data_IF_133681118413
#
_entry.id   IF_133681118413
#
_cell.length_a   1.000
_cell.length_b   1.000
_cell.length_c   1.000
_cell.angle_alpha   90.00
_cell.angle_beta   90.00
_cell.angle_gamma   90.00
#
_symmetry.space_group_name_H-M   'P 1'
#
loop_
_entity.id
_entity.type
_entity.pdbx_description
1 polymer ?
#
# COMPACT_ATOMS: atom_id res chain seq x y z
N UNK A 1 -112.07 -48.20 -43.64
CA UNK A 1 -112.12 -47.16 -43.07
C UNK A 1 -110.32 -47.79 -42.51
N UNK A 2 -109.67 -48.80 -42.47
CA UNK A 2 -108.15 -49.28 -42.37
C UNK A 2 -107.53 -49.38 -43.53
N UNK A 3 -108.51 -49.33 -44.71
CA UNK A 3 -107.63 -49.15 -45.69
C UNK A 3 -106.99 -47.72 -46.09
N UNK A 4 -108.04 -46.39 -46.02
CA UNK A 4 -107.89 -45.11 -46.41
C UNK A 4 -107.27 -44.56 -45.08
N UNK A 5 -107.40 -44.87 -43.55
CA UNK A 5 -106.25 -44.98 -42.85
C UNK A 5 -104.36 -45.36 -43.33
N UNK A 6 -104.15 -46.46 -44.16
CA UNK A 6 -103.18 -46.72 -44.32
C UNK A 6 -102.41 -45.88 -45.21
N UNK A 7 -103.27 -45.62 -46.66
CA UNK A 7 -102.85 -44.92 -47.45
C UNK A 7 -102.68 -43.35 -47.30
N UNK A 8 -103.38 -42.87 -46.11
CA UNK A 8 -103.02 -41.38 -45.39
C UNK A 8 -101.64 -41.81 -44.26
N UNK A 9 -101.54 -42.55 -43.81
CA UNK A 9 -99.94 -43.03 -43.13
C UNK A 9 -99.12 -42.95 -44.22
N UNK A 10 -99.45 -43.75 -45.37
CA UNK A 10 -97.81 -43.42 -46.33
C UNK A 10 -97.95 -42.52 -47.26
N UNK A 11 -98.99 -41.66 -47.41
CA UNK A 11 -99.01 -39.95 -47.47
C UNK A 11 -97.92 -39.33 -46.46
N UNK A 12 -98.23 -39.29 -45.71
CA UNK A 12 -97.47 -38.42 -44.55
C UNK A 12 -96.40 -39.15 -44.49
N UNK A 13 -96.01 -40.39 -44.22
CA UNK A 13 -94.63 -40.79 -44.59
C UNK A 13 -93.36 -40.54 -45.53
N UNK A 14 -94.41 -40.92 -47.13
CA UNK A 14 -94.28 -40.07 -48.36
C UNK A 14 -93.35 -38.46 -47.72
N UNK A 15 -94.39 -37.84 -47.54
CA UNK A 15 -94.15 -36.38 -47.67
C UNK A 15 -93.14 -35.85 -46.63
N UNK A 16 -92.72 -36.53 -45.39
CA UNK A 16 -91.77 -36.52 -43.93
C UNK A 16 -90.32 -36.94 -44.38
N UNK A 17 -90.28 -37.94 -45.52
CA UNK A 17 -89.39 -38.13 -46.22
C UNK A 17 -88.82 -37.28 -47.45
N UNK A 18 -89.38 -36.79 -47.83
CA UNK A 18 -89.48 -35.72 -48.95
C UNK A 18 -88.85 -34.02 -48.26
N UNK A 19 -89.74 -33.88 -46.86
CA UNK A 19 -89.24 -33.36 -46.24
C UNK A 19 -87.82 -33.02 -45.54
N UNK A 20 -87.47 -34.45 -45.03
CA UNK A 20 -86.19 -34.41 -44.87
C UNK A 20 -85.27 -34.17 -45.81
N UNK A 21 -85.08 -34.61 -47.10
CA UNK A 21 -84.31 -34.75 -48.15
C UNK A 21 -84.00 -33.10 -47.98
N UNK A 22 -85.22 -33.08 -48.06
CA UNK A 22 -84.87 -31.20 -48.62
C UNK A 22 -84.34 -30.29 -47.37
N UNK A 23 -84.18 -30.92 -46.23
CA UNK A 23 -83.43 -30.18 -45.27
C UNK A 23 -82.20 -30.30 -44.88
N UNK A 24 -81.93 -31.80 -45.52
CA UNK A 24 -80.71 -32.37 -45.46
C UNK A 24 -80.09 -31.72 -46.44
N UNK A 25 -80.08 -31.45 -47.82
CA UNK A 25 -79.84 -31.09 -49.09
C UNK A 25 -79.30 -29.30 -48.47
N UNK A 26 -80.40 -28.64 -47.85
CA UNK A 26 -80.53 -26.86 -46.86
C UNK A 26 -79.24 -27.18 -46.15
N UNK A 27 -79.16 -28.53 -45.29
CA UNK A 27 -78.01 -27.96 -44.49
C UNK A 27 -76.53 -28.20 -45.11
N UNK A 28 -76.54 -29.49 -46.30
CA UNK A 28 -75.25 -29.70 -47.14
C UNK A 28 -74.93 -28.21 -47.38
N UNK A 29 -76.07 -27.03 -48.41
CA UNK A 29 -75.74 -25.83 -49.09
C UNK A 29 -75.23 -24.86 -48.00
N UNK A 30 -75.74 -24.79 -46.58
CA UNK A 30 -75.65 -23.83 -45.66
C UNK A 30 -73.85 -24.28 -45.17
N UNK A 31 -73.79 -25.69 -45.38
CA UNK A 31 -71.97 -25.91 -44.43
C UNK A 31 -71.13 -25.73 -45.82
N UNK A 32 -71.65 -25.56 -47.16
CA UNK A 32 -70.48 -25.52 -48.00
C UNK A 32 -70.59 -23.83 -48.43
N UNK A 33 -71.53 -23.76 -48.02
CA UNK A 33 -71.71 -21.92 -47.88
C UNK A 33 -70.53 -21.27 -46.70
N UNK A 34 -71.10 -21.62 -45.57
CA UNK A 34 -69.64 -21.40 -44.81
C UNK A 34 -68.72 -21.83 -44.84
N UNK A 35 -68.31 -22.97 -45.25
CA UNK A 35 -66.81 -23.38 -46.11
C UNK A 35 -66.14 -22.72 -47.26
N UNK A 36 -67.15 -22.29 -47.83
CA UNK A 36 -66.44 -21.33 -48.87
C UNK A 36 -66.36 -19.76 -48.54
N UNK A 37 -67.10 -19.12 -47.40
CA UNK A 37 -66.81 -17.70 -47.31
C UNK A 37 -65.08 -18.08 -45.87
N UNK A 38 -65.13 -19.18 -45.13
CA UNK A 38 -64.15 -19.70 -44.72
C UNK A 38 -62.43 -19.85 -45.57
N UNK A 39 -62.99 -20.53 -46.59
CA UNK A 39 -61.95 -20.50 -47.91
C UNK A 39 -61.59 -19.22 -48.31
N UNK A 40 -62.76 -18.18 -48.36
CA UNK A 40 -62.31 -16.86 -48.68
C UNK A 40 -61.51 -15.91 -47.65
N UNK A 41 -62.39 -16.13 -46.99
CA UNK A 41 -61.14 -15.46 -45.57
C UNK A 41 -59.39 -15.71 -45.41
N UNK A 42 -59.52 -17.33 -45.50
CA UNK A 42 -58.32 -17.67 -45.68
C UNK A 42 -57.38 -17.48 -47.15
N UNK A 43 -57.98 -17.10 -47.93
CA UNK A 43 -57.66 -16.52 -49.07
C UNK A 43 -56.94 -15.39 -49.08
N UNK A 44 -57.86 -14.36 -48.16
CA UNK A 44 -57.56 -13.08 -47.93
C UNK A 44 -56.45 -12.75 -46.97
N UNK A 45 -56.49 -13.61 -46.14
CA UNK A 45 -55.72 -13.88 -44.88
C UNK A 45 -53.83 -14.13 -45.40
N UNK A 46 -53.97 -14.96 -46.75
CA UNK A 46 -52.46 -15.63 -47.47
C UNK A 46 -51.71 -14.26 -48.29
N UNK A 47 -52.84 -13.62 -48.74
CA UNK A 47 -52.92 -12.75 -49.76
C UNK A 47 -51.68 -11.45 -48.82
N UNK A 48 -52.19 -10.94 -47.95
CA UNK A 48 -51.38 -10.07 -47.24
C UNK A 48 -50.75 -10.38 -46.75
N UNK A 49 -50.35 -11.88 -46.15
CA UNK A 49 -49.02 -12.35 -45.69
C UNK A 49 -48.18 -12.33 -46.87
N UNK A 50 -48.37 -12.28 -48.10
CA UNK A 50 -47.87 -12.72 -49.52
C UNK A 50 -47.14 -10.94 -49.56
N UNK A 51 -47.90 -10.15 -49.88
CA UNK A 51 -47.53 -8.90 -49.50
C UNK A 51 -46.69 -8.62 -48.77
N UNK A 52 -46.93 -8.43 -47.43
CA UNK A 52 -46.17 -8.40 -46.51
C UNK A 52 -44.62 -9.04 -46.44
N UNK A 53 -44.58 -10.32 -47.12
CA UNK A 53 -43.24 -10.92 -47.57
C UNK A 53 -42.47 -9.82 -48.49
N UNK A 54 -43.48 -10.02 -50.29
CA UNK A 54 -42.89 -9.27 -50.52
C UNK A 54 -42.09 -7.91 -50.52
N UNK A 55 -42.64 -7.33 -49.49
CA UNK A 55 -42.46 -5.73 -49.19
C UNK A 55 -40.96 -5.87 -48.57
N UNK A 56 -40.64 -7.06 -47.55
CA UNK A 56 -39.42 -7.22 -46.69
C UNK A 56 -38.84 -8.04 -47.87
N UNK A 57 -38.84 -8.69 -48.69
CA UNK A 57 -38.05 -9.13 -49.95
C UNK A 57 -37.18 -8.04 -50.66
N UNK A 58 -38.52 -7.12 -50.75
CA UNK A 58 -38.17 -5.75 -52.13
C UNK A 58 -37.08 -4.97 -50.51
N UNK A 59 -37.19 -4.50 -49.30
CA UNK A 59 -36.47 -3.73 -48.38
C UNK A 59 -34.98 -4.65 -48.55
N UNK A 60 -34.61 -6.14 -48.63
CA UNK A 60 -33.87 -6.78 -48.65
C UNK A 60 -32.96 -6.65 -49.66
N UNK A 61 -34.14 -6.59 -51.26
CA UNK A 61 -33.16 -6.14 -52.62
C UNK A 61 -32.81 -5.14 -52.61
N UNK A 62 -33.28 -4.05 -51.87
CA UNK A 62 -32.79 -2.68 -51.73
C UNK A 62 -31.24 -2.60 -51.15
N UNK A 63 -30.52 -3.86 -50.11
CA UNK A 63 -29.03 -3.67 -49.63
C UNK A 63 -28.68 -4.16 -50.72
N UNK A 64 -27.59 -3.17 -51.29
CA UNK A 64 -26.55 -3.92 -52.22
C UNK A 64 -25.45 -4.99 -51.53
N UNK A 65 -25.10 -5.54 -52.57
CA UNK A 65 -24.18 -7.19 -52.25
C UNK A 65 -23.44 -6.32 -52.00
N UNK A 66 -22.46 -5.50 -52.52
CA UNK A 66 -21.27 -4.84 -51.77
C UNK A 66 -21.39 -4.16 -50.77
N UNK A 67 -22.71 -3.05 -49.84
CA UNK A 67 -22.37 -3.01 -48.90
C UNK A 67 -22.20 -4.38 -47.78
N UNK A 68 -22.84 -5.87 -48.47
CA UNK A 68 -23.20 -6.47 -47.28
C UNK A 68 -21.59 -7.60 -46.94
N UNK A 69 -20.73 -7.22 -48.32
CA UNK A 69 -19.29 -7.40 -48.08
C UNK A 69 -18.53 -6.26 -47.34
N UNK A 70 -18.78 -5.37 -47.58
CA UNK A 70 -18.48 -4.52 -46.84
C UNK A 70 -18.31 -4.42 -45.08
N UNK A 71 -19.86 -4.36 -44.88
CA UNK A 71 -19.98 -4.78 -43.23
C UNK A 71 -19.33 -6.47 -42.96
N UNK A 72 -19.65 -7.12 -44.13
CA UNK A 72 -18.56 -8.58 -43.37
C UNK A 72 -17.51 -7.96 -43.36
N UNK A 73 -16.56 -7.58 -43.59
CA UNK A 73 -15.22 -7.47 -44.09
C UNK A 73 -15.05 -6.33 -42.66
N UNK A 74 -15.69 -5.45 -42.07
CA UNK A 74 -15.73 -4.62 -40.74
C UNK A 74 -16.23 -5.70 -39.40
N UNK A 75 -17.20 -6.13 -39.65
CA UNK A 75 -17.35 -7.11 -38.54
C UNK A 75 -16.11 -8.54 -38.35
N UNK A 76 -15.26 -8.89 -39.80
CA UNK A 76 -14.36 -9.39 -39.21
C UNK A 76 -13.07 -9.40 -38.76
N UNK A 77 -12.97 -7.35 -39.25
CA UNK A 77 -12.08 -6.73 -38.72
C UNK A 77 -12.10 -6.33 -37.26
N UNK A 78 -13.55 -6.05 -36.67
CA UNK A 78 -13.73 -5.97 -35.69
C UNK A 78 -14.19 -7.38 -34.36
N UNK A 79 -14.14 -8.22 -34.77
CA UNK A 79 -13.89 -9.74 -34.42
C UNK A 79 -12.60 -10.02 -34.04
N UNK A 80 -11.38 -9.76 -34.96
CA UNK A 80 -10.22 -9.58 -34.97
C UNK A 80 -9.64 -8.81 -34.01
N UNK A 81 -9.77 -7.61 -34.01
CA UNK A 81 -9.61 -6.51 -32.94
C UNK A 81 -10.13 -6.97 -31.57
N UNK A 82 -11.54 -7.81 -31.38
CA UNK A 82 -12.03 -8.02 -30.47
C UNK A 82 -11.23 -9.26 -29.78
N UNK A 83 -10.44 -10.22 -30.67
CA UNK A 83 -9.73 -11.16 -30.00
C UNK A 83 -8.54 -10.87 -29.48
N UNK A 84 -8.02 -10.43 -30.39
CA UNK A 84 -6.52 -8.93 -30.07
C UNK A 84 -6.53 -8.41 -28.91
N UNK A 85 -7.69 -7.70 -28.47
CA UNK A 85 -7.63 -7.32 -27.12
C UNK A 85 -8.11 -8.16 -25.93
N UNK A 86 -8.76 -9.11 -26.04
CA UNK A 86 -9.29 -10.24 -25.16
C UNK A 86 -7.57 -11.08 -24.84
N UNK A 87 -6.90 -11.12 -25.27
CA UNK A 87 -5.59 -11.56 -25.42
C UNK A 87 -4.80 -10.36 -24.84
N UNK A 88 -4.29 -9.40 -25.24
CA UNK A 88 -4.14 -8.33 -24.06
C UNK A 88 -4.09 -8.38 -22.60
N UNK A 89 -5.92 -8.09 -22.72
CA UNK A 89 -6.53 -8.10 -21.49
C UNK A 89 -5.86 -9.25 -20.67
N UNK A 90 -6.04 -10.41 -20.93
CA UNK A 90 -5.51 -11.60 -20.31
C UNK A 90 -4.56 -12.02 -19.74
N UNK A 91 -3.21 -11.12 -20.74
CA UNK A 91 -1.75 -10.85 -20.16
C UNK A 91 -1.71 -10.01 -19.12
N UNK A 92 -2.63 -8.50 -19.66
CA UNK A 92 -2.31 -7.92 -18.15
C UNK A 92 -2.94 -8.93 -16.91
N UNK A 93 -3.79 -8.98 -16.90
CA UNK A 93 -4.57 -9.84 -15.63
C UNK A 93 -3.78 -10.91 -15.22
N UNK A 94 -3.24 -11.91 -15.97
CA UNK A 94 -1.99 -12.63 -15.18
C UNK A 94 -0.59 -12.23 -14.88
N UNK A 95 -0.31 -10.90 -15.52
CA UNK A 95 0.98 -10.06 -14.90
C UNK A 95 0.16 -9.33 -13.50
N UNK A 96 -0.98 -8.60 -13.86
CA UNK A 96 -1.11 -7.99 -12.35
C UNK A 96 -1.21 -8.61 -11.10
N UNK A 97 -1.87 -10.12 -11.35
CA UNK A 97 -1.79 -11.29 -10.40
C UNK A 97 -0.28 -11.67 -10.09
N UNK A 98 0.13 -11.50 -10.76
CA UNK A 98 2.14 -12.60 -10.33
C UNK A 98 2.16 -11.65 -9.52
N UNK A 99 2.53 -9.94 -9.93
CA UNK A 99 3.49 -8.91 -9.55
C UNK A 99 2.18 -8.74 -7.91
N UNK A 100 0.68 -8.62 -7.89
CA UNK A 100 0.36 -8.41 -6.67
C UNK A 100 0.57 -9.40 -6.05
N UNK A 101 0.95 -10.70 -5.99
CA UNK A 101 1.42 -12.07 -5.31
C UNK A 101 2.33 -11.67 -4.83
N UNK A 102 3.61 -11.19 -5.97
CA UNK A 102 5.26 -10.96 -5.33
C UNK A 102 4.87 -9.95 -4.54
N UNK A 103 4.61 -8.71 -4.43
CA UNK A 103 4.27 -7.66 -3.53
C UNK A 103 3.90 -8.19 -2.18
N UNK A 104 2.74 -8.54 -2.22
CA UNK A 104 2.58 -9.52 -0.93
C UNK A 104 3.32 -10.05 0.08
N UNK A 105 4.02 -11.15 -0.57
CA UNK A 105 5.22 -11.80 -0.18
C UNK A 105 6.47 -11.36 0.53
N UNK A 106 6.79 -10.23 -0.25
CA UNK A 106 7.52 -9.62 -0.07
C UNK A 106 7.33 -8.63 0.89
N UNK A 107 5.61 -8.10 1.15
CA UNK A 107 5.80 -7.35 2.27
C UNK A 107 5.38 -7.92 3.75
N UNK A 108 4.57 -9.24 3.39
CA UNK A 108 5.07 -10.55 4.89
C UNK A 108 6.15 -10.63 5.05
N UNK A 109 7.08 -10.42 4.29
CA UNK A 109 8.85 -10.82 4.46
C UNK A 109 9.71 -9.71 5.64
N UNK A 110 9.28 -8.31 4.55
CA UNK A 110 9.40 -7.14 5.42
C UNK A 110 8.94 -6.91 6.72
N UNK A 111 7.21 -7.10 6.76
CA UNK A 111 7.03 -7.33 8.48
C UNK A 111 7.60 -7.95 9.84
N UNK A 112 8.11 -9.02 9.43
CA UNK A 112 9.06 -10.12 9.53
C UNK A 112 10.39 -9.45 10.25
N UNK A 113 11.13 -9.32 8.80
CA UNK A 113 12.49 -8.60 9.31
C UNK A 113 12.26 -7.31 10.31
N UNK A 114 11.28 -6.40 10.21
CA UNK A 114 10.92 -5.17 11.27
C UNK A 114 10.65 -5.92 12.74
N UNK A 115 9.82 -7.09 12.85
CA UNK A 115 9.44 -7.55 13.84
C UNK A 115 10.90 -8.38 14.57
N UNK A 116 11.36 -8.80 14.20
CA UNK A 116 12.83 -9.41 14.59
C UNK A 116 13.56 -8.51 14.67
N UNK A 117 14.05 -6.89 14.07
CA UNK A 117 14.76 -5.90 14.15
C UNK A 117 14.30 -5.12 15.44
N UNK A 118 12.91 -4.96 15.71
CA UNK A 118 12.22 -4.73 16.83
C UNK A 118 12.42 -5.08 17.94
N UNK A 119 12.44 -6.46 18.32
CA UNK A 119 12.76 -7.63 19.14
C UNK A 119 14.46 -7.02 19.93
N UNK A 120 15.45 -7.05 18.70
CA UNK A 120 16.69 -6.95 18.96
C UNK A 120 17.27 -5.84 19.31
N UNK A 121 16.51 -4.19 18.99
CA UNK A 121 16.32 -3.30 19.90
C UNK A 121 16.24 -3.32 21.24
N UNK A 122 14.74 -4.34 21.65
CA UNK A 122 14.80 -4.48 22.56
C UNK A 122 15.55 -5.33 23.86
N UNK A 123 15.90 -6.00 23.01
CA UNK A 123 17.19 -6.70 24.06
C UNK A 123 18.37 -6.23 23.96
N UNK A 124 18.36 -4.97 22.81
CA UNK A 124 20.00 -4.27 23.44
C UNK A 124 19.85 -2.91 24.32
N UNK A 125 18.43 -2.28 24.54
CA UNK A 125 17.82 -1.65 25.34
C UNK A 125 18.29 -1.87 26.70
N UNK A 126 17.18 -3.30 26.77
CA UNK A 126 17.47 -4.40 27.95
C UNK A 126 19.17 -4.40 28.55
N UNK A 127 19.79 -4.71 27.34
CA UNK A 127 21.23 -5.13 28.07
C UNK A 127 21.62 -3.20 28.50
N UNK A 128 21.59 -2.36 27.80
CA UNK A 128 21.82 -1.05 28.29
C UNK A 128 21.37 -0.70 29.25
N UNK A 129 20.18 -0.83 29.91
CA UNK A 129 19.60 -0.96 31.12
C UNK A 129 20.38 -1.64 32.08
N UNK A 130 20.49 -2.46 31.86
CA UNK A 130 21.40 -3.62 32.84
C UNK A 130 22.91 -3.40 32.88
N UNK A 131 23.56 -2.78 32.47
CA UNK A 131 24.94 -2.73 32.52
C UNK A 131 24.82 -0.95 32.91
N UNK A 132 23.84 0.12 32.15
CA UNK A 132 23.87 1.30 32.73
C UNK A 132 23.98 1.23 34.63
N UNK A 133 22.60 0.08 34.83
CA UNK A 133 22.21 0.11 36.50
C UNK A 133 23.44 -0.83 37.13
N UNK A 134 24.19 -0.84 36.53
CA UNK A 134 25.55 -2.10 36.73
C UNK A 134 26.91 -1.17 37.11
N UNK A 135 26.74 -0.09 36.14
CA UNK A 135 27.54 1.03 35.90
C UNK A 135 27.09 2.36 36.30
N UNK A 136 26.35 2.60 37.49
CA UNK A 136 26.86 3.68 38.07
C UNK A 136 27.85 3.82 38.90
N UNK A 137 29.26 3.08 37.79
CA UNK A 137 30.82 3.74 38.08
C UNK A 137 30.53 5.35 38.20
N UNK A 138 30.86 6.39 39.08
CA UNK A 138 31.11 7.24 39.56
C UNK A 138 32.76 7.17 39.64
N UNK A 139 33.06 7.67 38.18
CA UNK A 139 34.45 8.02 37.96
C UNK A 139 34.93 9.11 39.14
N UNK A 140 36.34 8.50 40.00
CA UNK A 140 36.94 8.95 41.01
C UNK A 140 38.06 9.68 40.76
N UNK A 141 38.38 11.07 40.46
CA UNK A 141 39.68 11.34 40.22
C UNK A 141 40.34 11.86 41.65
N UNK A 142 41.76 11.12 41.57
CA UNK A 142 42.63 11.71 42.57
C UNK A 142 44.12 12.37 41.93
N UNK A 143 44.26 13.49 42.70
CA UNK A 143 45.59 14.60 42.86
C UNK A 143 46.88 13.63 42.66
N UNK A 144 47.80 12.59 41.90
CA UNK A 144 49.06 12.12 42.33
C UNK A 144 49.92 12.93 42.36
N UNK A 145 50.19 14.26 42.66
CA UNK A 145 51.15 15.31 42.53
C UNK A 145 50.55 16.30 43.54
N UNK A 146 51.75 17.05 44.03
CA UNK A 146 50.90 18.74 45.24
C UNK A 146 50.71 19.48 43.36
N UNK A 147 49.87 20.04 43.42
CA UNK A 147 49.57 21.47 42.45
C UNK A 147 47.95 21.75 42.29
N UNK A 148 47.71 22.27 41.73
CA UNK A 148 46.49 22.79 41.29
C UNK A 148 45.95 22.28 39.85
N UNK A 149 45.30 21.14 40.02
CA UNK A 149 44.30 20.33 38.88
C UNK A 149 43.58 20.82 38.21
N UNK A 150 43.07 20.73 37.06
CA UNK A 150 41.72 21.20 36.23
C UNK A 150 41.45 20.08 35.81
N UNK A 151 40.15 19.63 35.92
CA UNK A 151 39.61 17.96 35.68
C UNK A 151 38.54 18.52 34.67
N UNK A 152 38.17 18.18 33.47
CA UNK A 152 38.01 18.32 32.04
C UNK A 152 36.56 17.22 31.89
N UNK A 153 35.12 17.35 31.62
CA UNK A 153 34.22 16.51 31.14
C UNK A 153 34.20 16.98 29.64
N UNK A 154 35.11 16.47 28.61
CA UNK A 154 34.65 16.79 27.56
C UNK A 154 33.38 15.89 26.10
N UNK A 155 32.39 16.64 26.06
CA UNK A 155 31.28 16.09 25.42
C UNK A 155 31.46 16.81 24.05
N UNK A 156 30.53 16.00 23.28
CA UNK A 156 30.29 16.92 21.81
C UNK A 156 29.81 17.94 21.44
N UNK A 157 28.62 18.28 22.46
CA UNK A 157 28.50 19.57 22.83
C UNK A 157 28.75 20.44 24.13
N UNK A 158 29.93 20.45 24.35
CA UNK A 158 30.37 21.13 25.89
C UNK A 158 31.41 20.67 26.36
N UNK A 159 32.36 21.81 26.60
CA UNK A 159 33.16 21.01 27.56
C UNK A 159 33.40 22.01 28.79
N UNK A 160 33.26 20.56 30.08
CA UNK A 160 32.82 21.49 31.39
C UNK A 160 34.08 21.31 32.44
N UNK A 161 34.97 22.61 32.68
CA UNK A 161 35.97 22.38 33.73
C UNK A 161 36.28 22.70 35.46
N UNK A 162 36.64 21.62 35.70
CA UNK A 162 36.47 22.13 37.53
C UNK A 162 38.15 21.84 37.87
N UNK A 163 38.37 23.29 38.22
CA UNK A 163 39.77 23.44 39.21
C UNK A 163 39.65 22.62 40.69
N UNK A 164 40.52 21.52 40.68
CA UNK A 164 40.42 21.33 42.06
C UNK A 164 41.98 21.20 43.17
N UNK A 165 42.01 21.36 44.21
CA UNK A 165 43.24 21.28 45.10
C UNK A 165 44.01 19.68 44.82
N UNK A 166 45.01 19.93 45.55
CA UNK A 166 46.10 19.01 45.74
C UNK A 166 45.00 17.34 46.67
N UNK A 167 44.14 18.27 47.45
CA UNK A 167 43.41 16.87 47.98
C UNK A 167 42.12 16.58 47.05
N UNK A 168 41.94 16.54 45.90
CA UNK A 168 40.80 16.72 44.92
C UNK A 168 39.75 17.35 45.65
N UNK A 169 40.16 18.65 46.14
CA UNK A 169 38.52 19.39 46.48
C UNK A 169 38.10 20.17 45.29
N UNK A 170 37.01 20.37 44.69
CA UNK A 170 36.68 21.45 43.86
C UNK A 170 37.18 22.97 44.81
N UNK A 171 38.01 23.67 44.25
CA UNK A 171 37.94 24.97 44.87
C UNK A 171 36.94 25.91 44.24
N UNK A 172 36.12 25.54 43.41
CA UNK A 172 34.78 26.31 43.34
C UNK A 172 34.88 26.89 42.09
N UNK A 173 36.24 27.22 41.34
CA UNK A 173 36.63 27.19 39.82
C UNK A 173 35.99 26.53 38.42
N UNK A 174 35.15 27.23 38.04
CA UNK A 174 34.71 26.07 36.70
C UNK A 174 35.15 27.18 35.55
N UNK A 175 34.59 26.71 34.32
CA UNK A 175 35.08 26.99 33.09
C UNK A 175 34.35 26.10 32.19
N UNK A 176 33.71 26.54 31.41
CA UNK A 176 32.55 25.81 30.40
C UNK A 176 33.34 26.57 28.95
N UNK A 177 33.19 25.54 28.08
CA UNK A 177 33.31 25.64 26.76
C UNK A 177 31.96 25.04 26.24
N UNK A 178 30.95 25.95 24.99
CA UNK A 178 29.67 25.90 25.20
C UNK A 178 29.66 26.08 23.44
N UNK A 179 30.88 26.44 22.73
CA UNK A 179 30.36 27.07 21.40
C UNK A 179 30.30 26.31 20.39
N UNK A 180 29.49 26.51 19.38
CA UNK A 180 28.92 25.81 18.46
C UNK A 180 29.18 24.86 17.43
N UNK A 181 31.03 25.06 17.63
CA UNK A 181 31.96 23.93 16.84
C UNK A 181 32.60 23.98 17.14
N UNK A 182 33.43 22.29 16.95
CA UNK A 182 34.21 22.23 17.86
C UNK A 182 36.00 23.27 17.70
N UNK A 183 35.97 23.97 16.60
CA UNK A 183 36.92 24.51 16.12
C UNK A 183 36.73 25.87 16.64
N UNK A 184 35.72 26.59 17.27
CA UNK A 184 35.43 27.38 18.54
C UNK A 184 35.65 27.35 19.33
N UNK A 185 35.26 26.44 20.21
CA UNK A 185 35.58 25.32 21.33
C UNK A 185 37.01 25.26 21.64
N UNK A 186 37.55 24.98 20.81
CA UNK A 186 39.17 24.80 20.79
C UNK A 186 39.73 26.10 20.54
N UNK A 187 39.58 27.00 20.22
CA UNK A 187 40.12 28.84 20.56
C UNK A 187 39.77 29.35 21.48
N UNK A 188 38.73 29.07 22.41
CA UNK A 188 37.97 29.30 23.32
C UNK A 188 39.11 28.93 24.51
N UNK A 189 39.37 27.48 23.93
CA UNK A 189 39.84 26.93 25.54
C UNK A 189 42.19 27.29 25.15
N UNK A 190 42.15 27.57 23.99
CA UNK A 190 43.69 27.75 23.50
C UNK A 190 43.97 29.70 24.56
N UNK A 191 42.64 30.22 23.85
CA UNK A 191 42.82 31.92 24.78
C UNK A 191 42.66 31.91 26.53
N UNK A 192 41.75 30.78 26.97
CA UNK A 192 42.05 30.40 28.20
C UNK A 192 42.95 30.51 28.83
N UNK A 193 43.62 29.62 27.95
CA UNK A 193 44.83 28.60 28.65
C UNK A 193 46.11 29.61 28.56
N UNK A 194 46.34 30.58 27.64
CA UNK A 194 47.46 31.13 27.36
C UNK A 194 47.52 32.33 28.46
N UNK A 195 46.44 32.42 29.55
CA UNK A 195 46.71 33.38 30.44
C UNK A 195 47.84 32.54 31.91
N UNK A 196 47.89 31.11 31.37
CA UNK A 196 47.97 30.10 32.70
C UNK A 196 49.76 29.46 32.36
N UNK A 197 50.30 29.71 33.86
CA UNK A 197 51.85 29.72 33.72
C UNK A 197 52.54 27.81 33.32
N UNK A 198 52.89 27.90 32.26
CA UNK A 198 53.61 26.81 31.90
C UNK A 198 53.99 25.36 33.52
N UNK A 199 53.49 24.63 33.34
CA UNK A 199 54.32 23.53 34.44
C UNK A 199 54.40 23.32 35.80
N UNK A 200 53.05 24.59 36.66
CA UNK A 200 52.21 24.93 37.19
C UNK A 200 51.14 23.93 37.53
N UNK A 201 50.10 24.02 36.47
CA UNK A 201 49.11 23.42 36.55
C UNK A 201 48.57 21.97 35.72
N UNK A 202 48.00 21.25 36.02
CA UNK A 202 47.86 19.91 35.32
C UNK A 202 46.54 19.90 34.58
N UNK A 203 46.46 18.81 33.80
CA UNK A 203 44.91 18.72 33.30
C UNK A 203 44.90 17.49 32.93
N UNK A 204 43.22 16.90 33.74
CA UNK A 204 43.02 15.88 33.44
C UNK A 204 41.26 15.41 32.39
N UNK A 205 41.47 15.05 31.89
CA UNK A 205 40.10 14.77 30.56
C UNK A 205 39.39 13.59 30.97
N UNK A 206 37.87 13.71 31.43
CA UNK A 206 36.96 12.32 30.94
C UNK A 206 36.47 12.97 29.81
N UNK A 207 36.92 11.54 28.96
CA UNK A 207 36.34 11.78 27.43
C UNK A 207 35.51 11.01 27.24
N UNK A 208 34.34 11.65 26.52
CA UNK A 208 33.09 10.79 26.41
C UNK A 208 33.07 10.59 24.57
N UNK A 209 32.50 9.12 24.45
CA UNK A 209 32.41 9.17 23.11
C UNK A 209 32.22 9.58 22.22
N UNK A 210 31.34 10.96 22.35
CA UNK A 210 30.89 12.21 21.34
C UNK A 210 32.08 12.88 21.89
N UNK A 211 32.98 13.27 22.47
CA UNK A 211 33.78 14.05 22.51
C UNK A 211 35.06 13.78 22.15
N UNK A 212 35.51 12.75 21.63
CA UNK A 212 36.57 12.33 21.00
C UNK A 212 37.36 12.91 20.29
N UNK A 213 37.06 13.77 19.23
CA UNK A 213 37.40 15.07 18.04
C UNK A 213 38.38 16.08 18.80
N UNK A 214 37.35 16.61 19.73
CA UNK A 214 37.33 17.75 20.21
C UNK A 214 38.92 17.36 21.75
N UNK A 215 38.54 16.27 21.89
CA UNK A 215 39.92 15.74 23.40
C UNK A 215 41.11 15.74 21.98
N UNK A 216 40.97 14.88 20.99
CA UNK A 216 42.33 14.80 20.29
C UNK A 216 43.22 16.03 20.12
N UNK A 217 42.22 17.09 19.41
CA UNK A 217 43.02 18.30 19.24
C UNK A 217 43.51 19.14 20.33
N UNK A 218 42.75 18.95 21.88
CA UNK A 218 42.87 19.34 23.11
C UNK A 218 44.67 19.20 23.35
N UNK A 219 44.13 18.05 23.32
CA UNK A 219 45.70 16.61 23.54
C UNK A 219 46.62 17.00 22.63
N UNK A 220 46.65 17.13 21.80
CA UNK A 220 47.88 17.67 20.56
C UNK A 220 48.47 19.29 21.08
N UNK A 221 47.52 19.85 21.25
CA UNK A 221 48.21 21.91 21.79
C UNK A 221 48.51 21.52 23.40
N UNK A 222 47.96 20.87 23.92
CA UNK A 222 48.72 20.25 25.16
C UNK A 222 49.75 20.25 25.71
N UNK A 223 50.23 19.25 24.61
CA UNK A 223 51.54 18.42 24.27
C UNK A 223 52.57 19.23 23.22
N UNK A 224 52.27 19.56 22.77
CA UNK A 224 52.75 20.93 22.17
C UNK A 224 53.50 22.04 22.63
N UNK A 225 52.68 22.35 23.67
CA UNK A 225 53.39 23.43 24.69
C UNK A 225 53.62 22.89 25.74
N UNK A 226 53.76 21.86 26.44
CA UNK A 226 54.10 21.22 27.30
C UNK A 226 53.39 21.45 28.63
N UNK A 227 52.14 21.31 28.57
CA UNK A 227 51.04 21.21 29.63
C UNK A 227 51.42 19.66 30.26
N UNK A 228 51.73 18.75 31.18
CA UNK A 228 51.06 18.01 31.46
C UNK A 228 49.75 17.50 32.03
N UNK A 229 49.26 16.23 31.38
CA UNK A 229 47.65 15.67 30.70
C UNK A 229 47.77 14.31 30.83
N UNK A 230 46.46 14.05 31.06
CA UNK A 230 46.31 12.75 31.94
C UNK A 230 44.63 12.88 31.22
N UNK A 231 44.17 11.62 30.70
CA UNK A 231 43.01 10.93 30.14
C UNK A 231 41.79 9.98 31.17
N UNK A 232 40.88 10.14 30.59
CA UNK A 232 40.34 8.74 31.25
C UNK A 232 38.86 8.62 30.19
N UNK A 233 38.33 7.38 29.82
CA UNK A 233 37.36 7.02 29.01
C UNK A 233 36.04 7.41 29.78
N UNK A 234 35.12 8.13 29.93
CA UNK A 234 33.89 7.98 30.21
C UNK A 234 32.17 7.79 29.45
N UNK A 235 31.41 6.73 29.59
CA UNK A 235 30.57 6.82 28.82
C UNK A 235 29.21 7.90 29.05
N UNK A 236 28.70 7.80 27.84
CA UNK A 236 27.87 8.91 27.64
C UNK A 236 26.53 9.28 29.00
N UNK A 237 26.40 8.03 29.44
CA UNK A 237 25.85 8.15 30.84
C UNK A 237 26.45 8.03 32.05
N UNK A 238 27.44 7.71 31.88
CA UNK A 238 28.14 7.70 33.46
C UNK A 238 28.55 9.04 34.14
N UNK A 239 27.96 9.49 35.36
CA UNK A 239 28.15 10.51 36.21
C UNK A 239 29.69 10.61 36.86
N UNK A 240 30.24 12.30 36.33
CA UNK A 240 31.15 12.37 37.20
C UNK A 240 31.05 12.91 38.22
N UNK A 241 31.48 12.38 39.59
CA UNK A 241 31.68 13.26 41.05
C UNK A 241 32.98 13.43 41.15
N UNK A 242 33.38 14.65 41.38
CA UNK A 242 34.56 14.51 42.55
C UNK A 242 34.37 14.84 43.68
N UNK A 243 35.16 13.36 44.43
CA UNK A 243 34.94 12.66 45.41
C UNK A 243 36.07 13.30 46.38
N UNK A 244 35.74 13.47 47.52
CA UNK A 244 36.92 13.70 48.68
C UNK A 244 36.65 12.86 49.35
N UNK A 245 37.60 11.64 49.66
CA UNK A 245 37.66 10.41 50.11
C UNK A 245 37.92 11.19 51.54
N UNK A 246 38.10 11.33 52.73
CA UNK A 246 38.22 11.23 54.19
C UNK A 246 38.63 10.01 54.74
#
# INVERSE_FOLDING_TARGET
MILVALLMALEVVRTASRLAEVADDRLEVEEFEYSSEELARQNEVLRDELAKLLLKVKKLQEFPPEKIKELQAELEKAERRRSELAKTHQAATSTLAETSKSLLEKLVRLKRERAELIQELERMRAREKTLVGQHGRIARFRAESPGLWWVFDIKGNGWYGWQIDHAGVPTGMRREFTERTIGQRLQAFKTWLSARPKGVERFFFFVRPSGIEGFDAVRDYLRDNGYPLGFDLLGNTQRLELVNDL
#
